data_IF_836569608781
#
_entry.id   IF_836569608781
#
_cell.length_a   1.000
_cell.length_b   1.000
_cell.length_c   1.000
_cell.angle_alpha   90.00
_cell.angle_beta   90.00
_cell.angle_gamma   90.00
#
_symmetry.space_group_name_H-M   'P 1'
#
loop_
_entity.id
_entity.type
_entity.pdbx_description
1 polymer ?
#
# COMPACT_ATOMS: atom_id res chain seq x y z
N UNK A 1 2.16 61.42 10.77
CA UNK A 1 2.08 60.07 10.60
C UNK A 1 1.77 59.65 11.71
N UNK A 2 0.32 59.08 12.07
CA UNK A 2 -0.67 59.33 13.16
C UNK A 2 -0.59 57.57 13.43
N UNK A 3 0.27 56.95 13.87
CA UNK A 3 0.31 56.03 14.60
C UNK A 3 -0.83 56.29 16.05
N UNK A 4 -1.87 55.88 16.46
CA UNK A 4 -2.66 55.51 17.55
C UNK A 4 -2.49 54.72 17.95
N UNK A 5 -2.05 54.18 19.32
CA UNK A 5 -1.88 52.81 19.78
C UNK A 5 -3.35 52.04 19.44
N UNK A 6 -3.26 50.80 19.42
CA UNK A 6 -4.41 50.07 19.41
C UNK A 6 -5.10 50.31 20.81
N UNK A 7 -6.84 50.15 19.95
CA UNK A 7 -7.70 49.69 21.82
C UNK A 7 -7.65 48.65 22.69
N UNK A 8 -7.75 48.82 23.47
CA UNK A 8 -7.89 47.60 24.63
C UNK A 8 -8.89 46.28 23.94
N UNK A 9 -9.63 46.61 23.49
CA UNK A 9 -10.85 45.64 22.28
C UNK A 9 -9.97 45.41 21.46
N UNK A 10 -9.84 46.11 20.49
CA UNK A 10 -8.80 45.80 19.60
C UNK A 10 -7.60 44.94 19.62
N UNK A 11 -7.00 44.84 20.61
CA UNK A 11 -5.73 44.23 21.38
C UNK A 11 -6.64 42.34 22.01
N UNK A 12 -7.70 42.72 22.60
CA UNK A 12 -8.07 41.55 22.70
C UNK A 12 -8.49 40.50 21.49
N UNK A 13 -9.95 41.35 20.66
CA UNK A 13 -10.13 40.56 19.39
C UNK A 13 -8.59 39.92 18.80
N UNK A 14 -7.44 40.74 18.71
CA UNK A 14 -6.26 40.04 17.77
C UNK A 14 -5.80 38.67 18.70
N UNK A 15 -5.94 38.96 20.07
CA UNK A 15 -5.58 37.88 20.86
C UNK A 15 -6.41 36.36 20.55
N UNK A 16 -7.49 36.96 20.51
CA UNK A 16 -8.33 35.51 19.76
C UNK A 16 -8.77 35.05 19.03
N UNK A 17 -8.07 36.10 17.76
CA UNK A 17 -8.00 35.60 16.38
C UNK A 17 -6.60 34.92 16.48
N UNK A 18 -5.46 35.31 17.41
CA UNK A 18 -4.39 34.08 17.16
C UNK A 18 -4.44 33.05 18.22
N UNK A 19 -5.65 32.75 18.61
CA UNK A 19 -5.75 32.05 19.20
C UNK A 19 -6.26 31.09 18.45
N UNK A 20 -7.47 31.33 17.43
CA UNK A 20 -8.10 30.56 16.73
C UNK A 20 -7.47 29.62 15.34
N UNK A 21 -6.39 30.79 15.12
CA UNK A 21 -5.46 30.28 14.21
C UNK A 21 -4.10 29.32 14.94
N UNK A 22 -3.98 29.13 15.81
CA UNK A 22 -3.33 28.16 16.99
C UNK A 22 -4.20 26.56 17.15
N UNK A 23 -5.42 26.59 16.65
CA UNK A 23 -6.11 25.40 16.42
C UNK A 23 -6.54 24.71 15.65
N UNK A 24 -6.07 25.50 14.40
CA UNK A 24 -5.77 25.03 13.11
C UNK A 24 -4.59 23.71 13.02
N UNK A 25 -4.99 22.83 13.49
CA UNK A 25 -3.00 21.87 13.29
C UNK A 25 -3.78 21.53 11.47
N UNK A 26 -2.28 21.41 10.47
CA UNK A 26 -2.93 20.91 9.49
C UNK A 26 -2.90 19.42 9.15
N UNK A 27 -3.71 18.58 8.95
CA UNK A 27 -3.85 17.72 8.38
C UNK A 27 -3.44 16.75 7.47
N UNK A 28 -2.19 16.49 8.26
CA UNK A 28 -1.16 15.94 7.10
C UNK A 28 -1.06 14.44 6.83
N UNK A 29 -1.88 14.12 6.30
CA UNK A 29 -2.55 12.27 5.60
C UNK A 29 -0.34 11.38 6.29
N UNK A 30 0.12 11.82 5.92
CA UNK A 30 2.08 11.43 6.19
C UNK A 30 2.90 12.09 6.52
N UNK A 31 3.82 12.01 7.15
CA UNK A 31 4.72 12.95 8.15
C UNK A 31 5.85 13.13 7.07
N UNK A 32 6.14 11.84 6.07
CA UNK A 32 6.83 11.47 5.04
C UNK A 32 6.13 11.83 3.64
N UNK A 33 6.83 12.64 2.26
CA UNK A 33 5.96 12.27 1.49
C UNK A 33 6.13 10.96 0.56
N UNK A 34 5.06 10.43 -0.41
CA UNK A 34 5.80 9.39 -0.52
C UNK A 34 6.70 9.75 -1.38
N UNK A 35 7.47 9.09 -2.63
CA UNK A 35 8.04 9.06 -3.76
C UNK A 35 7.59 7.61 -4.74
N UNK A 36 7.42 7.88 -5.55
CA UNK A 36 7.75 6.80 -6.79
C UNK A 36 9.22 6.40 -7.21
N UNK A 37 9.61 5.20 -7.32
CA UNK A 37 9.12 3.75 -7.29
C UNK A 37 8.65 3.83 -5.82
N UNK A 38 7.51 3.27 -5.41
CA UNK A 38 7.04 2.94 -3.71
C UNK A 38 7.81 1.76 -3.29
N UNK A 39 7.99 0.35 -4.26
CA UNK A 39 8.38 -0.39 -4.24
C UNK A 39 9.68 -0.79 -6.05
N UNK A 40 10.67 -0.96 -5.39
CA UNK A 40 12.34 -1.07 -6.74
C UNK A 40 12.26 -2.28 -6.51
N UNK A 41 11.67 -3.22 -6.95
CA UNK A 41 11.78 -4.85 -6.93
C UNK A 41 10.98 -5.19 -8.44
N UNK A 42 11.17 -6.45 -8.35
CA UNK A 42 9.79 -7.00 -9.51
C UNK A 42 8.74 -7.25 -8.95
N UNK A 43 7.54 -7.00 -9.07
CA UNK A 43 6.51 -6.95 -8.71
C UNK A 43 5.35 -6.82 -10.00
N UNK A 44 5.55 -7.43 -10.58
CA UNK A 44 4.30 -6.93 -11.97
C UNK A 44 2.69 -7.80 -11.18
N UNK A 45 2.14 -7.34 -12.57
CA UNK A 45 0.22 -7.56 -12.23
C UNK A 45 -0.75 -7.16 -10.91
N UNK A 46 -0.29 -6.26 -9.91
CA UNK A 46 -0.96 -5.81 -9.07
C UNK A 46 -2.02 -5.83 -8.96
N UNK A 47 -2.58 -6.72 -8.36
CA UNK A 47 -4.10 -6.36 -7.71
C UNK A 47 -4.05 -6.54 -6.45
N UNK A 48 -5.11 -5.40 -5.97
CA UNK A 48 -5.20 -4.57 -4.65
C UNK A 48 -6.42 -4.16 -4.15
N UNK A 49 -6.58 -4.64 -3.13
CA UNK A 49 -7.77 -4.53 -2.01
C UNK A 49 -7.35 -3.97 -1.10
N UNK A 50 -8.53 -3.40 -0.07
CA UNK A 50 -8.92 -2.82 1.41
C UNK A 50 -9.36 -3.62 1.79
N UNK A 51 -8.80 -3.61 3.39
CA UNK A 51 -10.13 -4.60 4.79
C UNK A 51 -10.04 -3.50 5.38
N UNK A 52 -10.76 -2.78 5.91
CA UNK A 52 -10.50 -1.49 7.16
C UNK A 52 -9.17 -0.82 7.13
N UNK A 53 -8.38 -0.77 8.08
CA UNK A 53 -7.43 0.13 8.03
C UNK A 53 -6.12 -0.42 7.11
N UNK A 54 -6.47 -2.12 6.86
CA UNK A 54 -5.15 -2.38 5.89
C UNK A 54 -5.29 -2.82 4.71
N UNK A 55 -4.30 -2.54 3.60
CA UNK A 55 -4.22 -2.77 2.34
C UNK A 55 -3.49 -3.65 1.84
N UNK A 56 -4.07 -4.82 0.94
CA UNK A 56 -3.59 -6.27 0.68
C UNK A 56 -3.13 -6.15 -0.94
N UNK A 57 -2.25 -6.38 -1.32
CA UNK A 57 -1.79 -6.83 -2.65
C UNK A 57 -1.14 -8.24 -3.26
N UNK A 58 -1.47 -8.77 -4.10
CA UNK A 58 -0.97 -9.95 -4.38
C UNK A 58 -0.05 -9.54 -6.30
N UNK A 59 0.70 -10.13 -6.59
CA UNK A 59 1.35 -10.00 -7.63
C UNK A 59 1.94 -11.60 -8.70
N UNK A 60 2.28 -11.41 -10.00
CA UNK A 60 2.51 -12.35 -10.73
C UNK A 60 4.01 -12.93 -9.93
N UNK A 61 4.32 -13.85 -9.98
CA UNK A 61 5.49 -15.00 -9.98
C UNK A 61 5.92 -15.95 -11.10
N UNK A 62 5.38 -15.99 -12.66
CA UNK A 62 4.78 -17.44 -13.31
C UNK A 62 5.75 -18.53 -12.87
N UNK A 63 6.82 -18.94 -13.10
CA UNK A 63 7.03 -20.35 -12.64
C UNK A 63 7.82 -20.47 -11.92
N UNK A 64 7.87 -19.57 -10.89
CA UNK A 64 8.73 -19.34 -9.28
C UNK A 64 7.65 -20.20 -8.30
N UNK A 65 8.02 -20.83 -7.69
CA UNK A 65 7.21 -21.48 -6.55
C UNK A 65 8.23 -21.04 -5.21
N UNK A 66 7.53 -21.17 -4.00
CA UNK A 66 6.12 -20.45 -3.97
C UNK A 66 5.94 -19.33 -4.60
N UNK A 67 4.49 -19.72 -5.11
CA UNK A 67 4.22 -18.76 -5.82
C UNK A 67 2.69 -17.60 -6.01
N UNK A 68 2.43 -16.40 -6.37
CA UNK A 68 1.70 -15.39 -6.01
C UNK A 68 1.52 -15.13 -4.68
N UNK A 69 2.97 -14.04 -4.32
CA UNK A 69 2.74 -13.24 -3.25
C UNK A 69 1.79 -12.21 -2.82
N UNK A 70 1.52 -12.81 -1.73
CA UNK A 70 0.40 -11.98 -0.76
C UNK A 70 1.46 -10.54 0.07
N UNK A 71 1.12 -9.38 -0.30
CA UNK A 71 1.27 -8.45 0.63
C UNK A 71 0.85 -7.38 1.41
N UNK A 72 0.86 -6.70 2.49
CA UNK A 72 0.07 -6.08 3.52
C UNK A 72 0.90 -4.72 3.65
N UNK A 73 0.19 -3.70 3.56
CA UNK A 73 0.48 -2.48 3.98
C UNK A 73 -0.68 -2.01 5.15
N UNK A 74 -0.43 -0.34 5.81
CA UNK A 74 -1.56 0.31 6.53
C UNK A 74 -1.76 1.94 5.44
N UNK A 75 -0.35 1.67 4.57
CA UNK A 75 0.29 3.24 4.17
C UNK A 75 0.14 3.22 2.78
N UNK A 76 0.10 2.23 2.22
CA UNK A 76 -0.04 2.15 0.88
C UNK A 76 1.65 2.47 0.26
N UNK A 77 2.41 2.77 1.20
CA UNK A 77 3.93 3.43 0.69
C UNK A 77 5.01 1.91 1.13
N UNK A 78 4.77 1.72 2.18
CA UNK A 78 5.49 0.89 3.51
C UNK A 78 4.43 -0.78 3.47
N UNK A 79 4.70 -1.63 2.46
CA UNK A 79 4.79 -3.17 2.01
C UNK A 79 5.33 -4.37 2.75
N UNK A 80 5.11 -5.41 3.07
CA UNK A 80 5.40 -6.46 3.76
C UNK A 80 5.49 -7.70 3.57
N UNK A 81 5.56 -8.73 2.72
CA UNK A 81 5.62 -9.81 2.39
C UNK A 81 4.59 -11.22 3.55
N UNK A 82 3.50 -11.07 3.82
CA UNK A 82 2.94 -11.84 4.38
C UNK A 82 2.62 -13.49 4.22
N UNK A 83 2.25 -13.81 2.87
CA UNK A 83 2.11 -15.03 2.48
C UNK A 83 2.28 -15.53 1.38
N UNK A 84 2.31 -16.58 0.36
CA UNK A 84 1.83 -17.11 -0.70
C UNK A 84 0.50 -17.70 -0.63
N UNK A 85 -0.08 -17.97 -2.19
CA UNK A 85 -1.13 -19.10 -2.70
C UNK A 85 -0.70 -19.98 -2.52
N UNK A 86 0.40 -20.52 -3.25
CA UNK A 86 0.47 -22.11 -3.32
C UNK A 86 2.15 -22.18 -2.82
N UNK A 87 2.47 -23.73 -2.46
CA UNK A 87 4.02 -23.97 -1.98
C UNK A 87 4.07 -24.43 -3.63
N UNK A 88 3.85 -25.31 -4.19
CA UNK A 88 4.36 -25.60 -5.70
C UNK A 88 2.59 -25.73 -6.39
N UNK A 89 2.62 -24.89 -7.45
CA UNK A 89 1.54 -24.88 -8.27
C UNK A 89 0.84 -26.23 -8.77
N UNK A 90 1.85 -27.50 -9.17
CA UNK A 90 1.56 -28.87 -9.25
C UNK A 90 2.52 -29.53 -9.09
N UNK A 91 2.13 -31.47 -9.44
CA UNK A 91 3.29 -31.98 -9.20
C UNK A 91 3.16 -32.62 -10.92
N UNK A 92 4.03 -32.06 -11.74
CA UNK A 92 4.55 -32.17 -13.07
C UNK A 92 5.49 -32.65 -14.03
N UNK A 93 5.57 -33.27 -14.44
CA UNK A 93 7.03 -33.77 -15.07
C UNK A 93 8.16 -31.68 -15.27
N UNK A 94 6.96 -30.95 -16.38
CA UNK A 94 7.38 -29.53 -16.51
C UNK A 94 7.66 -29.05 -15.51
N UNK A 95 6.87 -28.83 -14.17
CA UNK A 95 7.00 -27.98 -13.00
C UNK A 95 8.26 -28.33 -12.28
N UNK A 96 8.04 -29.47 -12.20
CA UNK A 96 9.62 -30.13 -10.79
C UNK A 96 11.08 -30.54 -12.15
N UNK A 97 10.88 -29.87 -13.23
CA UNK A 97 12.02 -29.48 -14.22
C UNK A 97 12.33 -30.76 -14.66
N UNK A 98 11.77 -31.99 -14.93
CA UNK A 98 12.59 -33.64 -15.09
C UNK A 98 11.99 -33.45 -16.38
N UNK A 99 12.56 -34.99 -16.96
CA UNK A 99 12.35 -35.42 -18.31
C UNK A 99 12.79 -34.52 -19.56
N UNK A 100 13.38 -33.31 -19.34
CA UNK A 100 13.75 -32.42 -20.11
C UNK A 100 12.80 -31.64 -20.21
N UNK A 101 11.99 -31.94 -19.56
CA UNK A 101 10.73 -30.69 -20.31
C UNK A 101 10.78 -29.16 -18.72
N UNK A 102 9.91 -28.00 -19.33
CA UNK A 102 10.20 -26.75 -18.30
C UNK A 102 8.97 -26.10 -18.77
N UNK A 103 8.69 -24.86 -17.83
CA UNK A 103 7.79 -23.86 -17.77
C UNK A 103 7.96 -22.58 -17.77
N UNK A 104 9.43 -22.14 -17.56
CA UNK A 104 9.80 -21.10 -17.83
C UNK A 104 8.83 -19.69 -18.57
N UNK A 105 8.44 -19.26 -18.19
CA UNK A 105 7.73 -17.68 -18.59
C UNK A 105 6.00 -18.14 -18.41
N UNK A 106 5.47 -19.22 -17.97
CA UNK A 106 4.69 -19.45 -17.94
C UNK A 106 4.61 -19.90 -16.43
N UNK A 107 3.10 -20.33 -16.03
CA UNK A 107 2.85 -20.56 -14.63
C UNK A 107 1.67 -19.86 -14.44
N UNK A 108 2.12 -18.92 -12.99
CA UNK A 108 0.69 -18.45 -12.64
C UNK A 108 1.15 -16.70 -13.30
N UNK A 109 0.03 -16.34 -14.02
CA UNK A 109 0.07 -15.30 -14.51
C UNK A 109 -0.93 -14.46 -13.54
N UNK A 110 -1.73 -12.56 -14.19
CA UNK A 110 -2.39 -11.90 -13.49
C UNK A 110 -3.22 -12.75 -12.67
N UNK A 111 -3.42 -12.26 -11.13
CA UNK A 111 -4.54 -12.70 -10.51
C UNK A 111 -5.25 -11.66 -9.99
N UNK A 112 -6.44 -11.91 -8.75
CA UNK A 112 -7.33 -11.36 -8.63
C UNK A 112 -7.67 -11.49 -7.62
N UNK A 113 -7.47 -10.45 -6.77
CA UNK A 113 -7.73 -10.40 -5.38
C UNK A 113 -8.93 -9.59 -4.85
N UNK A 114 -9.83 -10.15 -4.27
CA UNK A 114 -11.05 -9.65 -3.69
C UNK A 114 -11.25 -10.20 -2.32
N UNK A 115 -12.16 -9.47 -1.29
CA UNK A 115 -12.64 -9.76 0.01
C UNK A 115 -14.18 -10.02 0.02
N UNK A 116 -14.76 -10.97 0.50
CA UNK A 116 -16.25 -11.24 0.23
C UNK A 116 -16.30 -11.54 1.95
N UNK A 117 -17.41 -11.42 2.76
CA UNK A 117 -17.93 -11.83 4.03
C UNK A 117 -16.49 -12.39 5.02
N UNK A 118 -15.48 -11.77 5.44
CA UNK A 118 -14.50 -12.43 5.76
C UNK A 118 -13.70 -13.10 5.44
N UNK A 119 -13.52 -13.72 3.94
CA UNK A 119 -13.14 -14.68 3.10
C UNK A 119 -12.06 -14.04 2.19
N UNK A 120 -10.66 -14.35 1.55
CA UNK A 120 -10.22 -13.32 0.48
C UNK A 120 -10.47 -14.67 -0.48
N UNK A 121 -10.12 -14.19 -1.53
CA UNK A 121 -10.19 -14.76 -2.81
C UNK A 121 -9.20 -14.56 -3.34
N UNK A 122 -8.64 -14.93 -4.38
CA UNK A 122 -7.37 -14.63 -5.07
C UNK A 122 -7.68 -15.36 -6.55
#
# INVERSE_FOLDING_TARGET
MNNSLPSFTTLKVLFFALALMGLIEPLSAQKNKAHNSLIFADVPDISLMRVGKNYYMNSTTTSVNPGVPMMKSTDLVNWKLINYSYDTLADLPALNLSEGKNIYSRGSWASSLRYYKGMISI
#
